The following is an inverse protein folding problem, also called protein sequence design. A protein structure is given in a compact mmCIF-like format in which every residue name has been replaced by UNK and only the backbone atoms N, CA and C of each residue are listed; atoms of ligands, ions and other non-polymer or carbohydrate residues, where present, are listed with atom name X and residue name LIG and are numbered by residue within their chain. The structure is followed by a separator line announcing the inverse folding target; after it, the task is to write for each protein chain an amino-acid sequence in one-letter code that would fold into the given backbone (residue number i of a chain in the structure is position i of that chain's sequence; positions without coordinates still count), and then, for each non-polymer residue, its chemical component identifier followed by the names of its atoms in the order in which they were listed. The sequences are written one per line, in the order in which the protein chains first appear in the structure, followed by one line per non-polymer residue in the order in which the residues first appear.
data_IF_315952054687
#
_entry.id   IF_315952054687
#
_cell.length_a   1.000
_cell.length_b   1.000
_cell.length_c   1.000
_cell.angle_alpha   90.00
_cell.angle_beta   90.00
_cell.angle_gamma   90.00
#
_symmetry.space_group_name_H-M   'P 1'
#
loop_
_entity.id
_entity.type
_entity.pdbx_description
1 polymer ?
#
# COMPACT_ATOMS: atom_id res chain seq x y z
N UNK A 1 68.65 -10.95 77.32
CA UNK A 1 69.22 -10.58 76.24
C UNK A 1 67.77 -10.24 75.39
N UNK A 2 67.67 -8.86 75.29
CA UNK A 2 67.85 -8.15 73.65
C UNK A 2 66.98 -8.45 72.72
N UNK A 3 66.07 -8.18 71.94
CA UNK A 3 66.22 -6.56 71.43
C UNK A 3 65.08 -5.91 71.52
N UNK A 4 64.79 -4.64 71.41
CA UNK A 4 63.45 -3.62 70.79
C UNK A 4 64.17 -3.41 69.59
N UNK A 5 63.33 -3.65 68.22
CA UNK A 5 63.62 -2.79 67.20
C UNK A 5 62.37 -2.11 66.55
N UNK A 6 62.69 -0.64 66.73
CA UNK A 6 61.63 0.19 66.24
C UNK A 6 61.43 0.30 64.47
N UNK A 7 60.61 -0.06 63.87
CA UNK A 7 60.59 0.63 62.38
C UNK A 7 59.63 1.48 62.17
N UNK A 8 60.16 2.93 62.09
CA UNK A 8 59.64 3.82 61.41
C UNK A 8 58.86 3.44 60.28
N UNK A 9 57.27 3.09 60.20
CA UNK A 9 56.94 3.25 58.98
C UNK A 9 56.53 4.66 58.49
N UNK A 10 57.39 5.16 57.22
CA UNK A 10 56.75 6.40 56.53
C UNK A 10 55.60 6.18 56.07
N UNK A 11 54.39 6.76 56.53
CA UNK A 11 53.36 7.56 55.64
C UNK A 11 53.02 7.42 53.99
N UNK A 12 53.30 6.65 53.59
CA UNK A 12 53.82 7.28 51.89
C UNK A 12 51.85 7.53 51.71
N UNK A 13 51.70 9.05 51.71
CA UNK A 13 50.52 10.16 51.08
C UNK A 13 50.49 9.53 49.48
N UNK A 14 49.71 8.04 49.78
CA UNK A 14 49.43 7.95 47.85
C UNK A 14 48.59 9.07 47.55
N UNK A 15 48.85 10.46 46.90
CA UNK A 15 47.69 11.22 46.36
C UNK A 15 47.40 10.11 45.12
N UNK A 16 46.15 9.47 45.56
CA UNK A 16 44.81 9.60 44.51
C UNK A 16 44.56 10.87 43.66
N UNK A 17 45.58 11.07 43.11
CA UNK A 17 44.56 11.92 42.01
C UNK A 17 43.84 11.10 41.44
N UNK A 18 42.50 11.60 42.11
CA UNK A 18 41.41 10.77 41.19
C UNK A 18 41.52 11.79 39.74
N UNK A 19 41.36 10.60 39.06
CA UNK A 19 41.46 11.81 37.79
C UNK A 19 39.85 12.23 38.10
N UNK A 20 39.50 13.55 37.89
CA UNK A 20 38.00 14.03 38.25
C UNK A 20 37.39 13.27 36.69
N UNK A 21 37.07 11.96 36.70
CA UNK A 21 36.68 11.72 35.14
C UNK A 21 35.20 12.53 35.52
N UNK A 22 35.13 13.83 34.49
CA UNK A 22 34.15 14.03 34.18
C UNK A 22 33.34 13.25 33.72
N UNK A 23 32.05 13.24 34.00
CA UNK A 23 30.77 12.68 33.97
C UNK A 23 30.66 12.87 31.86
N UNK A 24 30.24 12.42 31.26
CA UNK A 24 29.83 12.73 30.07
C UNK A 24 29.16 13.67 30.06
N UNK A 25 28.86 14.95 29.35
CA UNK A 25 28.01 15.49 29.46
C UNK A 25 27.44 16.40 27.89
N UNK A 26 26.76 15.83 26.83
CA UNK A 26 26.84 16.18 25.68
C UNK A 26 26.55 17.43 25.46
N UNK A 27 26.59 18.39 24.47
CA UNK A 27 26.61 19.99 24.51
C UNK A 27 25.62 19.96 23.15
N UNK A 28 25.95 18.73 21.99
CA UNK A 28 25.24 18.68 21.06
C UNK A 28 24.60 16.97 20.78
N UNK A 29 23.78 16.92 19.66
CA UNK A 29 24.00 15.88 19.04
C UNK A 29 24.24 14.97 17.54
N UNK A 30 24.25 14.26 17.09
CA UNK A 30 24.19 13.93 15.77
C UNK A 30 23.93 12.16 15.70
N UNK A 31 23.02 12.42 14.65
CA UNK A 31 22.20 11.31 14.26
C UNK A 31 22.78 10.59 12.75
N UNK A 32 22.96 9.37 13.07
CA UNK A 32 23.31 8.16 11.57
C UNK A 32 22.30 7.30 11.89
N UNK A 33 22.16 7.22 10.52
CA UNK A 33 21.55 6.04 9.54
C UNK A 33 21.96 4.70 9.13
N UNK A 34 21.49 3.22 9.65
CA UNK A 34 22.08 2.43 9.16
C UNK A 34 21.35 2.10 7.97
N UNK A 35 21.26 2.45 6.75
CA UNK A 35 20.60 2.33 5.85
C UNK A 35 19.25 3.55 5.24
N UNK A 36 19.03 2.74 3.56
CA UNK A 36 17.96 4.03 3.26
C UNK A 36 16.52 3.47 3.80
N UNK A 37 15.67 4.75 4.11
CA UNK A 37 14.13 4.24 4.08
C UNK A 37 13.59 4.12 2.95
N UNK A 38 13.47 2.45 3.15
CA UNK A 38 12.72 2.25 1.90
C UNK A 38 11.68 1.51 2.88
N UNK A 39 10.37 1.57 1.84
CA UNK A 39 8.74 0.92 2.51
C UNK A 39 9.46 -0.62 2.52
N UNK A 40 9.22 -1.17 3.48
CA UNK A 40 8.69 -2.80 4.47
C UNK A 40 10.16 -2.98 4.72
N UNK A 41 11.04 -1.87 4.33
CA UNK A 41 12.17 -1.96 5.41
C UNK A 41 12.19 -1.16 7.00
N UNK A 42 13.45 -1.54 7.45
CA UNK A 42 14.23 -1.81 8.86
C UNK A 42 15.36 -0.45 8.69
N UNK A 43 15.30 0.42 9.69
CA UNK A 43 16.42 1.41 9.63
C UNK A 43 16.64 1.58 11.29
N UNK A 44 17.96 1.43 11.62
CA UNK A 44 18.61 1.79 12.92
C UNK A 44 19.07 3.33 12.37
N UNK A 45 18.77 3.86 13.86
CA UNK A 45 19.29 5.48 14.11
C UNK A 45 20.18 5.67 15.34
N UNK A 46 21.23 5.48 14.82
CA UNK A 46 22.65 6.08 16.15
C UNK A 46 22.53 7.35 16.40
N UNK A 47 22.45 7.47 18.15
CA UNK A 47 22.58 8.59 18.53
C UNK A 47 24.28 8.98 19.16
N UNK A 48 24.70 10.14 18.83
CA UNK A 48 26.14 10.13 18.85
C UNK A 48 25.90 11.71 19.73
N UNK A 49 25.93 11.37 21.38
CA UNK A 49 26.10 12.77 21.87
C UNK A 49 27.82 13.26 21.61
N UNK A 50 28.11 14.45 21.73
CA UNK A 50 29.19 15.24 21.21
C UNK A 50 29.24 16.56 22.87
N UNK A 51 30.46 16.12 23.46
CA UNK A 51 30.79 17.20 24.51
C UNK A 51 31.44 18.35 24.14
N UNK A 52 31.77 19.44 24.76
CA UNK A 52 32.42 20.60 24.40
C UNK A 52 34.09 20.42 24.24
N UNK A 53 34.56 19.20 24.48
CA UNK A 53 35.85 18.72 24.24
C UNK A 53 35.87 18.37 22.84
N UNK A 54 34.74 17.96 22.33
CA UNK A 54 35.02 17.25 20.86
C UNK A 54 35.02 15.46 20.99
N UNK A 55 34.38 14.83 22.25
CA UNK A 55 34.50 14.01 22.28
C UNK A 55 33.04 13.38 22.13
N UNK A 56 32.91 12.19 21.87
CA UNK A 56 31.85 11.48 21.02
C UNK A 56 31.55 9.99 22.08
N UNK A 57 30.28 10.06 21.89
CA UNK A 57 29.93 8.78 22.42
C UNK A 57 27.97 8.11 22.26
N UNK A 58 28.21 7.27 21.91
CA UNK A 58 27.15 6.47 21.49
C UNK A 58 26.19 6.38 22.40
N UNK A 59 25.05 7.29 22.67
CA UNK A 59 23.79 6.95 23.24
C UNK A 59 22.86 5.80 23.58
N UNK A 60 22.45 5.40 24.06
CA UNK A 60 21.46 4.00 24.38
C UNK A 60 20.60 4.56 25.31
N UNK A 61 20.39 5.29 26.20
CA UNK A 61 19.60 5.19 27.36
C UNK A 61 19.33 6.91 27.27
N UNK A 62 18.22 6.92 28.24
CA UNK A 62 17.54 8.44 27.94
C UNK A 62 17.09 9.11 26.81
N UNK A 63 16.55 8.22 25.83
CA UNK A 63 16.16 8.72 24.56
C UNK A 63 14.84 8.71 24.65
N UNK A 64 13.52 9.57 23.50
CA UNK A 64 12.42 9.71 23.08
C UNK A 64 12.80 9.94 21.80
N UNK A 65 12.68 8.79 21.01
CA UNK A 65 11.83 8.68 20.03
C UNK A 65 10.39 9.26 18.85
N UNK A 66 10.56 10.41 18.15
CA UNK A 66 9.28 10.04 17.38
C UNK A 66 9.17 10.45 15.98
N UNK A 67 8.21 10.35 15.20
CA UNK A 67 7.68 9.79 13.93
C UNK A 67 6.65 11.50 13.74
N UNK A 68 7.44 12.03 12.69
CA UNK A 68 6.39 13.37 12.10
C UNK A 68 5.18 12.58 11.39
N UNK A 69 4.70 11.16 10.71
CA UNK A 69 3.69 10.69 10.27
C UNK A 69 4.51 9.38 10.40
N UNK A 70 3.42 8.03 11.51
CA UNK A 70 3.71 6.88 11.77
C UNK A 70 2.75 6.19 10.55
N UNK A 71 1.94 6.72 9.77
CA UNK A 71 2.13 6.20 8.91
C UNK A 71 2.74 5.82 7.19
N UNK A 72 3.69 6.46 7.51
CA UNK A 72 5.15 6.45 6.20
C UNK A 72 6.06 5.60 7.69
N UNK A 73 6.95 6.23 8.47
CA UNK A 73 7.24 5.23 9.13
C UNK A 73 7.38 5.28 10.43
N UNK A 74 7.70 4.33 11.60
CA UNK A 74 7.94 4.17 13.07
C UNK A 74 8.62 4.13 13.46
N UNK A 75 9.07 4.53 14.68
CA UNK A 75 10.50 4.34 15.38
C UNK A 75 10.21 3.84 17.30
N UNK A 76 10.94 2.53 16.97
CA UNK A 76 10.73 1.91 18.61
C UNK A 76 11.55 2.73 19.27
N UNK A 77 11.23 2.91 21.05
CA UNK A 77 12.17 3.03 21.94
C UNK A 77 13.77 2.83 21.69
N UNK A 78 14.01 2.09 21.20
CA UNK A 78 15.89 1.69 20.80
C UNK A 78 16.49 2.56 19.67
N UNK A 79 15.01 3.48 19.01
CA UNK A 79 15.62 3.89 18.06
C UNK A 79 15.69 3.29 16.40
N UNK A 80 14.64 2.13 16.36
CA UNK A 80 14.54 1.18 14.98
C UNK A 80 13.47 1.43 14.44
N UNK A 81 13.14 2.15 13.17
CA UNK A 81 12.53 2.74 13.02
C UNK A 81 12.07 1.69 11.84
N UNK A 82 10.94 1.47 11.65
CA UNK A 82 10.25 0.58 10.39
C UNK A 82 9.44 1.70 9.19
N UNK A 83 9.53 1.57 7.92
CA UNK A 83 9.05 2.36 6.83
C UNK A 83 7.94 1.71 6.35
N UNK A 84 6.43 2.13 6.54
CA UNK A 84 5.27 1.73 5.87
C UNK A 84 4.92 2.33 4.34
N UNK A 85 5.39 3.22 4.52
CA UNK A 85 4.55 4.00 2.97
C UNK A 85 6.11 5.26 2.62
N UNK A 86 6.25 5.39 1.16
CA UNK A 86 6.98 6.95 0.30
C UNK A 86 6.48 7.91 0.93
N UNK A 87 7.05 8.62 1.06
CA UNK A 87 7.37 10.08 1.49
C UNK A 87 7.90 11.08 2.21
N UNK A 88 7.74 12.31 2.60
CA UNK A 88 8.75 12.81 3.66
C UNK A 88 8.14 12.80 5.00
N UNK A 89 9.17 12.55 5.73
CA UNK A 89 8.96 11.66 6.80
C UNK A 89 10.23 12.62 7.87
N UNK A 90 9.62 12.82 9.30
CA UNK A 90 10.80 13.37 10.07
C UNK A 90 11.04 12.57 10.96
N UNK A 91 12.19 12.36 11.20
CA UNK A 91 11.93 11.27 13.11
C UNK A 91 13.23 12.20 13.44
N UNK A 92 12.45 12.67 14.73
CA UNK A 92 13.02 13.25 16.40
C UNK A 92 13.20 12.53 17.10
N UNK A 93 14.47 13.05 17.31
CA UNK A 93 14.90 12.08 18.81
C UNK A 93 15.59 13.27 20.43
N UNK A 94 14.48 13.41 21.29
CA UNK A 94 14.85 14.24 22.34
C UNK A 94 15.58 13.07 23.45
N UNK A 95 17.42 13.70 23.79
CA UNK A 95 17.83 13.16 24.83
C UNK A 95 18.36 13.74 26.49
N UNK A 96 17.73 12.92 27.14
CA UNK A 96 17.89 13.42 28.75
C UNK A 96 18.67 12.33 29.03
N UNK A 97 19.72 13.08 30.02
CA UNK A 97 20.46 11.89 30.42
C UNK A 97 20.69 12.80 31.55
N UNK A 98 21.16 11.51 32.76
CA UNK A 98 20.78 12.08 34.39
C UNK A 98 22.39 13.14 34.20
N UNK A 99 23.27 13.58 33.74
CA UNK A 99 24.35 14.32 33.76
C UNK A 99 23.67 15.55 33.63
N UNK A 100 22.70 15.83 32.44
CA UNK A 100 22.08 17.10 31.78
C UNK A 100 20.82 17.85 32.80
N UNK A 101 21.67 19.26 32.34
CA UNK A 101 20.45 19.91 32.90
C UNK A 101 19.12 20.30 32.23
N UNK A 102 19.48 20.14 30.84
CA UNK A 102 18.47 20.59 30.13
C UNK A 102 18.11 19.37 28.65
N UNK A 103 17.27 18.69 27.90
CA UNK A 103 17.51 17.64 27.37
C UNK A 103 18.09 18.61 26.23
N UNK A 104 18.44 17.25 25.27
CA UNK A 104 19.08 17.59 23.93
C UNK A 104 17.69 17.37 22.76
N UNK A 105 17.97 18.13 21.80
CA UNK A 105 16.89 17.48 20.77
C UNK A 105 17.39 17.51 19.12
N UNK A 106 17.51 16.31 18.36
CA UNK A 106 18.27 16.21 16.99
C UNK A 106 16.98 15.67 16.13
N UNK A 107 17.14 15.63 14.65
CA UNK A 107 16.00 15.35 13.94
C UNK A 107 16.94 14.71 12.72
N UNK A 108 16.14 13.97 11.97
CA UNK A 108 16.66 13.60 10.33
C UNK A 108 15.17 13.79 9.66
N UNK A 109 15.30 14.65 8.58
CA UNK A 109 14.76 15.01 8.01
C UNK A 109 14.86 14.26 6.56
N UNK A 110 14.10 13.08 6.13
CA UNK A 110 14.22 11.46 4.62
C UNK A 110 13.06 12.23 3.95
N UNK A 111 13.10 11.54 3.26
CA UNK A 111 12.21 11.12 2.21
C UNK A 111 11.66 9.66 2.24
N UNK A 112 10.96 8.66 2.67
CA UNK A 112 11.18 7.09 2.26
C UNK A 112 10.90 7.20 1.34
N UNK A 113 10.93 5.88 0.20
CA UNK A 113 11.18 5.54 -1.14
C UNK A 113 10.42 4.40 -1.22
N UNK A 114 9.28 4.41 -1.97
CA UNK A 114 8.76 2.79 -2.39
C UNK A 114 8.72 2.57 -3.75
N UNK A 115 9.39 1.73 -4.26
CA UNK A 115 9.92 0.61 -5.58
C UNK A 115 8.29 0.15 -6.16
N UNK A 116 7.68 0.40 -6.91
CA UNK A 116 6.50 -0.99 -7.15
C UNK A 116 7.48 -1.80 -7.99
N UNK A 117 6.60 -3.05 -7.19
CA UNK A 117 7.14 -4.50 -7.90
C UNK A 117 7.69 -5.02 -9.24
N UNK A 118 8.70 -5.89 -9.72
CA UNK A 118 8.75 -5.70 -10.91
C UNK A 118 7.26 -6.60 -11.58
N UNK A 119 7.39 -6.00 -12.84
CA UNK A 119 6.07 -6.38 -13.71
C UNK A 119 6.22 -7.35 -15.21
N UNK A 120 5.96 -8.08 -15.48
CA UNK A 120 5.62 -8.39 -17.19
C UNK A 120 4.49 -7.51 -17.72
N UNK A 121 4.49 -7.11 -19.09
CA UNK A 121 3.26 -6.44 -19.20
C UNK A 121 1.67 -7.43 -19.05
N UNK A 122 1.74 -8.20 -18.53
CA UNK A 122 0.80 -9.30 -18.98
C UNK A 122 -0.22 -9.44 -17.47
N UNK A 123 -1.11 -9.35 -17.89
CA UNK A 123 -2.42 -9.80 -17.11
C UNK A 123 -2.43 -11.44 -16.88
N UNK A 124 -2.36 -11.39 -15.44
CA UNK A 124 -3.45 -13.03 -15.01
C UNK A 124 -2.89 -13.70 -13.56
N UNK A 125 -3.58 -14.70 -13.55
CA UNK A 125 -3.31 -15.11 -12.27
C UNK A 125 -1.55 -14.81 -11.49
N UNK A 126 -1.72 -14.88 -10.40
CA UNK A 126 -0.28 -14.26 -9.70
C UNK A 126 0.79 -13.52 -10.65
N UNK A 127 0.68 -12.42 -11.84
CA UNK A 127 0.89 -11.54 -12.05
C UNK A 127 1.14 -10.43 -11.49
N UNK A 128 2.15 -9.40 -11.27
CA UNK A 128 1.71 -8.50 -10.90
C UNK A 128 1.49 -7.39 -11.48
N UNK A 129 -0.05 -6.55 -11.71
CA UNK A 129 -0.27 -5.63 -12.64
C UNK A 129 0.31 -4.68 -12.32
N UNK A 130 0.57 -4.04 -13.75
CA UNK A 130 1.72 -3.13 -14.69
C UNK A 130 0.62 -1.72 -13.58
N UNK A 131 1.86 -0.72 -13.67
CA UNK A 131 1.53 0.40 -12.89
C UNK A 131 0.36 1.11 -13.75
N UNK A 132 -0.70 0.82 -13.97
CA UNK A 132 -1.47 1.79 -14.61
C UNK A 132 -2.17 3.14 -14.11
N UNK A 133 -2.88 3.74 -14.80
CA UNK A 133 -3.34 5.21 -14.39
C UNK A 133 -4.19 5.71 -15.13
N UNK A 134 -5.52 6.62 -14.49
CA UNK A 134 -6.99 7.30 -15.27
C UNK A 134 -6.71 8.05 -14.33
N UNK A 135 -7.13 9.68 -15.73
CA UNK A 135 -7.81 10.65 -14.77
C UNK A 135 -9.52 9.82 -14.48
N UNK A 136 -9.66 10.33 -13.39
CA UNK A 136 -11.14 9.15 -13.19
C UNK A 136 -11.73 10.20 -11.84
N UNK A 137 -12.72 9.36 -11.60
CA UNK A 137 -13.39 10.14 -10.53
C UNK A 137 -13.53 8.83 -9.05
N UNK A 138 -13.79 9.44 -8.01
CA UNK A 138 -14.14 9.10 -6.61
C UNK A 138 -15.28 8.74 -6.80
N UNK A 139 -15.79 8.07 -5.44
CA UNK A 139 -17.57 7.58 -5.58
C UNK A 139 -17.88 8.78 -5.77
N UNK A 140 -17.38 9.87 -4.77
CA UNK A 140 -18.47 11.05 -4.40
C UNK A 140 -18.41 12.14 -5.69
N UNK A 141 -18.06 11.34 -6.98
CA UNK A 141 -17.71 12.14 -7.90
C UNK A 141 -17.07 13.40 -8.47
N UNK A 142 -15.94 13.36 -7.44
CA UNK A 142 -14.43 14.28 -7.30
C UNK A 142 -13.56 13.47 -8.49
N UNK A 143 -12.78 14.49 -9.30
CA UNK A 143 -11.76 14.18 -9.79
C UNK A 143 -10.42 13.68 -9.36
N UNK A 144 -10.13 12.45 -9.70
CA UNK A 144 -8.50 12.39 -9.51
C UNK A 144 -7.47 11.72 -10.37
N UNK A 145 -6.26 11.76 -9.96
CA UNK A 145 -5.27 11.14 -11.07
C UNK A 145 -5.23 9.77 -10.49
N UNK A 146 -5.93 8.92 -10.98
CA UNK A 146 -5.55 7.43 -10.01
C UNK A 146 -4.43 6.75 -10.51
N UNK A 147 -3.68 6.37 -9.52
CA UNK A 147 -2.12 5.53 -10.34
C UNK A 147 -2.13 4.62 -9.52
N UNK A 148 -2.18 3.11 -9.92
CA UNK A 148 -1.91 2.21 -9.28
C UNK A 148 -0.51 2.04 -8.13
N UNK A 149 0.76 2.74 -8.74
CA UNK A 149 1.53 2.92 -7.72
C UNK A 149 1.47 3.98 -6.56
N UNK A 150 0.55 4.84 -6.76
CA UNK A 150 0.33 5.62 -5.21
C UNK A 150 -0.58 4.61 -4.50
N UNK A 151 -1.86 3.83 -4.67
CA UNK A 151 -1.87 2.99 -4.08
C UNK A 151 -1.37 1.79 -3.43
N UNK A 152 -0.03 1.36 -3.84
CA UNK A 152 0.78 0.76 -3.44
C UNK A 152 1.86 1.86 -2.51
N UNK A 153 2.24 2.65 -2.90
CA UNK A 153 2.98 3.39 -1.99
C UNK A 153 2.68 4.02 -1.06
N UNK A 154 1.52 4.88 -1.20
CA UNK A 154 1.02 6.24 -0.51
C UNK A 154 0.18 5.96 0.73
N UNK A 155 1.10 6.80 1.74
CA UNK A 155 0.16 6.33 3.20
C UNK A 155 -1.27 6.61 3.40
N UNK A 156 -1.80 7.69 2.22
CA UNK A 156 -3.48 7.87 2.07
C UNK A 156 -4.22 6.33 1.35
N UNK A 157 -3.54 5.52 0.79
CA UNK A 157 -3.82 4.35 0.43
C UNK A 157 -4.05 3.20 1.39
N UNK A 158 -3.30 3.36 2.97
CA UNK A 158 -3.14 2.51 3.70
C UNK A 158 -3.81 1.72 3.97
N UNK A 159 -5.45 1.80 4.46
CA UNK A 159 -7.14 1.03 4.39
C UNK A 159 -7.04 0.21 3.20
N UNK A 160 -6.53 0.24 2.01
CA UNK A 160 -6.85 -0.60 1.05
C UNK A 160 -5.62 -1.68 1.17
N UNK A 161 -5.90 -3.18 1.20
CA UNK A 161 -5.59 -4.56 0.98
C UNK A 161 -5.79 -5.13 0.14
N UNK A 162 -6.93 -4.45 -0.73
CA UNK A 162 -7.20 -5.57 -2.08
C UNK A 162 -7.86 -4.23 -3.09
N UNK A 163 -7.44 -4.57 -4.39
CA UNK A 163 -8.53 -4.05 -5.42
C UNK A 163 -8.81 -4.63 -6.59
N UNK A 164 -10.72 -4.69 -6.50
CA UNK A 164 -11.43 -5.63 -7.11
C UNK A 164 -11.29 -4.70 -8.76
N UNK A 165 -10.95 -5.31 -9.73
CA UNK A 165 -11.31 -4.58 -10.54
C UNK A 165 -12.26 -5.03 -11.46
N UNK A 166 -13.49 -4.15 -12.15
CA UNK A 166 -14.37 -4.39 -13.06
C UNK A 166 -14.38 -4.00 -14.06
N UNK A 167 -13.99 -4.66 -15.37
CA UNK A 167 -13.93 -4.03 -16.67
C UNK A 167 -15.08 -4.27 -17.12
N UNK A 168 -16.25 -3.60 -17.13
CA UNK A 168 -17.79 -3.39 -17.78
C UNK A 168 -17.98 -2.74 -19.33
N UNK A 169 -18.79 -3.08 -19.71
CA UNK A 169 -19.44 -2.06 -20.93
C UNK A 169 -21.12 -1.68 -20.38
N UNK A 170 -20.92 -0.33 -21.06
CA UNK A 170 -22.41 0.23 -20.79
C UNK A 170 -23.44 -0.12 -21.29
N UNK A 171 -23.46 -0.99 -22.27
CA UNK A 171 -24.45 -1.83 -22.85
C UNK A 171 -24.53 -3.10 -22.39
N UNK A 172 -23.96 -3.74 -21.42
CA UNK A 172 -23.55 -4.74 -20.92
C UNK A 172 -24.77 -5.19 -19.52
N UNK A 173 -25.76 -5.54 -19.85
CA UNK A 173 -26.77 -5.79 -18.63
C UNK A 173 -25.70 -6.55 -17.57
N UNK A 174 -25.65 -7.57 -17.92
CA UNK A 174 -25.26 -8.43 -16.05
C UNK A 174 -24.35 -6.94 -15.68
N UNK A 175 -23.20 -6.51 -16.43
CA UNK A 175 -22.36 -5.25 -15.64
C UNK A 175 -22.97 -4.23 -14.69
N UNK A 176 -24.13 -3.47 -15.72
CA UNK A 176 -24.98 -2.95 -14.84
C UNK A 176 -25.81 -3.48 -13.54
N UNK A 177 -25.84 -4.83 -13.26
CA UNK A 177 -26.70 -5.68 -12.22
C UNK A 177 -25.21 -5.47 -11.24
N UNK A 178 -23.84 -6.06 -11.60
CA UNK A 178 -22.79 -6.11 -11.11
C UNK A 178 -22.71 -4.83 -10.30
N UNK A 179 -22.48 -3.97 -10.94
CA UNK A 179 -22.08 -2.45 -10.83
C UNK A 179 -23.26 -1.61 -9.71
N UNK A 180 -24.59 -2.37 -9.71
CA UNK A 180 -25.63 -1.99 -8.80
C UNK A 180 -25.37 -2.89 -7.47
N UNK A 181 -25.24 -4.22 -7.45
CA UNK A 181 -24.75 -5.26 -6.02
C UNK A 181 -23.27 -4.55 -5.60
N UNK A 182 -22.59 -3.89 -6.37
CA UNK A 182 -21.51 -3.32 -5.53
C UNK A 182 -21.87 -1.89 -5.19
N UNK A 183 -22.54 -1.38 -5.59
CA UNK A 183 -22.89 -0.25 -4.62
C UNK A 183 -23.62 -0.33 -3.75
N UNK A 184 -24.78 -1.24 -3.29
CA UNK A 184 -25.61 -2.12 -2.10
C UNK A 184 -24.46 -2.25 -1.15
N UNK A 185 -23.35 -3.22 -1.64
CA UNK A 185 -21.73 -3.68 -0.46
C UNK A 185 -20.54 -2.85 -0.56
N UNK A 186 -20.56 -1.35 -0.87
CA UNK A 186 -20.17 -0.59 -1.04
C UNK A 186 -18.97 0.12 0.51
N UNK A 187 -20.07 0.04 1.34
CA UNK A 187 -19.52 0.42 2.43
C UNK A 187 -18.99 -0.86 3.70
N UNK A 188 -19.43 -2.05 3.36
CA UNK A 188 -18.91 -3.36 3.88
C UNK A 188 -17.44 -4.04 3.14
N UNK A 189 -17.34 -3.74 2.17
CA UNK A 189 -15.95 -3.87 0.92
C UNK A 189 -15.19 -2.88 1.69
N UNK A 190 -15.54 -1.23 1.38
CA UNK A 190 -14.70 -0.77 1.97
C UNK A 190 -13.72 -1.11 3.22
N UNK A 191 -15.07 -1.40 4.60
CA UNK A 191 -14.07 -1.66 6.01
C UNK A 191 -13.88 -2.69 5.74
N UNK A 192 -13.83 -3.73 5.17
CA UNK A 192 -12.77 -4.71 4.87
C UNK A 192 -11.50 -4.70 4.24
N UNK A 193 -11.63 -3.22 3.95
CA UNK A 193 -10.19 -3.17 2.79
C UNK A 193 -10.19 -3.27 1.44
N UNK A 194 -11.14 -3.39 0.69
CA UNK A 194 -11.14 -3.76 -0.86
C UNK A 194 -11.69 -2.22 -1.54
N UNK A 195 -10.54 -2.07 -2.34
CA UNK A 195 -10.79 -1.00 -3.43
C UNK A 195 -11.57 -1.01 -4.63
N UNK A 196 -12.85 -0.86 -5.15
CA UNK A 196 -13.42 -1.44 -6.00
C UNK A 196 -12.95 -0.34 -7.27
N UNK A 197 -12.69 -0.72 -8.41
CA UNK A 197 -12.79 0.12 -9.35
C UNK A 197 -13.06 -0.43 -10.74
N UNK A 198 -13.78 0.57 -11.15
CA UNK A 198 -14.51 -0.10 -12.35
C UNK A 198 -14.09 0.75 -13.80
N UNK A 199 -14.04 0.18 -14.37
CA UNK A 199 -13.32 0.63 -15.94
C UNK A 199 -13.79 0.29 -16.91
N UNK A 200 -14.60 1.35 -17.23
CA UNK A 200 -15.85 1.03 -18.22
C UNK A 200 -14.75 1.14 -19.89
N UNK A 201 -15.23 -0.16 -20.39
CA UNK A 201 -14.25 -0.57 -21.85
C UNK A 201 -15.48 -0.01 -22.77
N UNK A 202 -16.81 0.14 -22.67
CA UNK A 202 -17.23 0.89 -23.93
C UNK A 202 -18.59 1.28 -23.68
N UNK A 203 -19.34 2.11 -24.26
CA UNK A 203 -20.07 3.05 -23.98
C UNK A 203 -21.44 2.47 -23.56
N UNK A 204 -22.58 2.74 -23.63
CA UNK A 204 -24.57 2.25 -23.79
C UNK A 204 -24.33 1.66 -25.40
N UNK A 205 -22.76 2.24 -26.71
CA UNK A 205 -22.97 1.60 -27.59
C UNK A 205 -22.16 0.84 -28.14
N UNK A 206 -22.12 -0.22 -28.79
CA UNK A 206 -21.17 -1.36 -28.69
C UNK A 206 -19.75 -1.09 -29.57
N UNK A 207 -18.76 -1.02 -28.86
CA UNK A 207 -17.46 -0.97 -29.47
C UNK A 207 -17.43 0.90 -29.61
N UNK A 208 -17.66 1.84 -29.18
CA UNK A 208 -17.60 2.86 -28.84
C UNK A 208 -16.57 2.88 -27.34
N UNK A 209 -15.77 3.57 -27.45
CA UNK A 209 -14.56 3.40 -26.08
C UNK A 209 -15.19 4.43 -25.01
N UNK A 210 -15.40 3.84 -23.61
CA UNK A 210 -16.20 4.91 -22.61
C UNK A 210 -14.31 5.51 -22.52
N UNK A 211 -14.84 7.18 -21.98
CA UNK A 211 -13.59 7.61 -20.91
C UNK A 211 -14.25 7.93 -19.97
N UNK A 212 -13.75 8.43 -18.60
CA UNK A 212 -14.11 8.72 -17.25
C UNK A 212 -15.34 9.14 -17.17
N UNK A 213 -15.26 10.48 -17.98
CA UNK A 213 -16.57 11.15 -17.72
C UNK A 213 -17.68 10.05 -17.96
N UNK A 214 -17.86 9.37 -18.94
CA UNK A 214 -18.86 8.19 -19.13
C UNK A 214 -18.85 7.31 -17.94
N UNK A 215 -18.12 7.02 -17.62
CA UNK A 215 -17.94 5.51 -16.62
C UNK A 215 -18.43 6.47 -15.27
N UNK A 216 -18.04 7.90 -14.98
CA UNK A 216 -18.93 8.58 -13.39
C UNK A 216 -20.26 8.29 -14.02
N UNK A 217 -20.68 8.92 -14.84
CA UNK A 217 -22.22 9.29 -15.09
C UNK A 217 -23.06 8.01 -15.09
N UNK A 218 -22.78 7.09 -15.32
CA UNK A 218 -22.92 5.80 -15.93
C UNK A 218 -23.08 5.01 -14.41
N UNK A 219 -21.63 5.04 -13.75
CA UNK A 219 -22.23 3.89 -12.46
C UNK A 219 -22.85 4.83 -11.66
N UNK A 220 -22.66 6.58 -11.73
CA UNK A 220 -23.67 7.44 -10.40
C UNK A 220 -25.07 7.11 -10.73
N UNK A 221 -25.64 6.86 -12.36
CA UNK A 221 -26.89 6.30 -12.58
C UNK A 221 -27.50 5.16 -12.14
N UNK A 222 -26.35 4.06 -11.69
CA UNK A 222 -26.50 2.31 -11.55
C UNK A 222 -26.80 2.87 -9.83
N UNK A 223 -26.11 3.35 -9.73
CA UNK A 223 -25.89 3.51 -8.18
C UNK A 223 -27.58 4.00 -7.36
N UNK A 224 -28.00 4.95 -8.42
CA UNK A 224 -29.29 5.56 -7.74
C UNK A 224 -30.26 4.64 -8.01
N UNK A 225 -30.08 3.61 -9.24
CA UNK A 225 -31.50 2.40 -9.47
C UNK A 225 -31.18 1.70 -8.29
N UNK A 226 -29.99 1.74 -7.87
CA UNK A 226 -29.52 0.66 -6.82
C UNK A 226 -30.28 1.08 -5.49
N UNK A 227 -30.58 2.45 -5.26
CA UNK A 227 -30.92 3.29 -3.88
C UNK A 227 -30.05 3.34 -3.31
N UNK A 228 -28.58 3.72 -3.82
CA UNK A 228 -27.60 3.91 -3.30
C UNK A 228 -27.14 5.70 -3.63
N UNK A 229 -26.82 6.60 -3.17
CA UNK A 229 -26.14 7.88 -2.92
C UNK A 229 -25.28 7.78 -3.74
N UNK A 230 -23.99 7.09 -3.94
CA UNK A 230 -22.67 6.66 -4.51
C UNK A 230 -22.19 5.53 -4.95
N UNK A 231 -21.56 5.23 -6.18
CA UNK A 231 -21.44 3.95 -6.45
C UNK A 231 -20.35 3.52 -5.97
N UNK A 232 -19.60 2.44 -6.18
CA UNK A 232 -18.95 1.52 -4.95
C UNK A 232 -17.73 1.66 -4.64
N UNK A 233 -17.07 2.62 -5.76
CA UNK A 233 -15.23 2.81 -6.13
C UNK A 233 -14.99 4.04 -6.80
N UNK A 234 -14.09 3.74 -7.55
CA UNK A 234 -13.16 4.76 -8.58
C UNK A 234 -13.97 4.46 -10.13
N UNK A 235 -14.62 5.27 -10.62
CA UNK A 235 -15.33 5.40 -11.70
C UNK A 235 -13.40 5.21 -13.11
N UNK A 236 -13.73 4.95 -14.22
CA UNK A 236 -12.79 5.25 -15.12
C UNK A 236 -12.98 4.78 -16.20
N UNK A 237 -12.43 5.13 -17.17
CA UNK A 237 -12.72 4.71 -19.02
C UNK A 237 -11.91 4.22 -19.66
N UNK A 238 -11.17 3.32 -20.49
CA UNK A 238 -10.55 2.81 -20.91
C UNK A 238 -9.77 3.71 -21.89
N UNK A 239 -10.69 4.28 -22.39
CA UNK A 239 -10.44 5.45 -23.25
C UNK A 239 -9.38 6.45 -22.84
N UNK A 240 -9.33 6.55 -21.91
CA UNK A 240 -8.51 7.26 -21.04
C UNK A 240 -7.16 6.56 -19.81
N UNK A 241 -7.34 5.32 -20.46
CA UNK A 241 -5.27 4.54 -19.61
C UNK A 241 -4.52 4.93 -19.96
N UNK A 242 -3.38 5.49 -18.95
CA UNK A 242 -2.05 5.87 -18.93
C UNK A 242 -1.60 4.53 -18.52
N UNK A 243 0.02 4.65 -19.19
CA UNK A 243 0.89 3.60 -18.50
C UNK A 243 2.12 4.26 -18.24
N UNK A 244 2.77 3.78 -17.18
CA UNK A 244 4.23 4.10 -16.99
C UNK A 244 5.32 4.02 -18.12
N UNK A 245 5.73 4.63 -18.62
CA UNK A 245 6.83 4.85 -19.74
C UNK A 245 7.88 5.34 -18.93
N UNK A 246 9.08 4.95 -18.89
CA UNK A 246 10.32 4.32 -18.33
C UNK A 246 11.25 5.08 -18.89
N UNK A 247 11.32 5.71 -20.00
CA UNK A 247 12.33 6.09 -21.10
C UNK A 247 11.64 7.45 -20.86
N UNK A 248 10.53 7.93 -20.65
CA UNK A 248 9.79 9.46 -20.20
C UNK A 248 9.85 9.54 -19.11
N UNK A 249 9.85 8.72 -18.04
CA UNK A 249 9.63 8.55 -16.98
C UNK A 249 8.13 9.41 -15.86
N UNK A 250 7.27 9.03 -16.88
CA UNK A 250 6.21 9.54 -16.78
C UNK A 250 5.53 8.33 -17.02
N UNK A 251 3.77 8.70 -16.84
CA UNK A 251 2.43 8.40 -17.13
C UNK A 251 1.83 8.90 -18.74
N UNK A 252 2.09 7.74 -19.60
CA UNK A 252 1.70 8.74 -20.76
C UNK A 252 0.71 7.65 -21.46
N UNK A 253 -0.49 8.63 -22.30
CA UNK A 253 -1.91 8.01 -22.51
C UNK A 253 -1.57 6.75 -23.18
N UNK A 254 -2.12 5.73 -23.21
CA UNK A 254 -2.24 4.28 -23.47
C UNK A 254 -3.66 4.53 -24.14
N UNK A 255 -4.69 4.85 -24.80
CA UNK A 255 -5.83 4.84 -25.51
C UNK A 255 -6.42 3.40 -25.65
N UNK A 256 -7.43 2.83 -24.87
CA UNK A 256 -7.83 1.82 -25.05
C UNK A 256 -6.92 0.48 -24.43
N UNK A 257 -6.44 1.01 -23.99
CA UNK A 257 -4.84 -0.69 -23.77
C UNK A 257 -5.67 -1.61 -22.75
N UNK A 258 -6.23 -1.52 -22.28
CA UNK A 258 -7.14 -3.35 -22.04
C UNK A 258 -7.89 -3.57 -23.07
N UNK A 259 -8.57 -2.62 -23.68
CA UNK A 259 -9.91 -3.18 -24.39
C UNK A 259 -8.83 -4.05 -25.79
N UNK A 260 -7.10 -3.82 -25.86
CA UNK A 260 -6.75 -4.17 -26.72
C UNK A 260 -5.98 -5.26 -26.47
N UNK A 261 -5.50 -5.28 -24.90
CA UNK A 261 -5.14 -6.48 -24.62
C UNK A 261 -5.72 -7.93 -24.53
N UNK A 262 -5.55 -8.97 -24.66
CA UNK A 262 -6.24 -10.72 -24.55
C UNK A 262 -6.55 -10.43 -23.40
N UNK A 263 -6.46 -9.79 -22.19
CA UNK A 263 -7.10 -10.23 -20.58
C UNK A 263 -8.48 -9.90 -20.88
N UNK A 264 -9.15 -9.08 -21.58
CA UNK A 264 -11.01 -8.92 -21.86
C UNK A 264 -11.49 -10.33 -22.55
N UNK A 265 -11.94 -10.94 -22.24
CA UNK A 265 -12.84 -12.13 -23.40
C UNK A 265 -14.31 -11.83 -23.19
N UNK A 266 -15.18 -11.34 -22.10
CA UNK A 266 -16.10 -11.09 -22.02
C UNK A 266 -16.66 -10.07 -21.10
N UNK A 267 -17.68 -9.97 -20.64
CA UNK A 267 -17.86 -8.56 -19.63
C UNK A 267 -19.51 -9.33 -18.96
N UNK A 268 -19.22 -8.43 -17.36
CA UNK A 268 -18.20 -8.49 -16.63
C UNK A 268 -16.67 -9.25 -16.80
N UNK A 269 -15.76 -8.99 -17.06
CA UNK A 269 -14.60 -9.49 -16.61
C UNK A 269 -13.93 -8.81 -15.20
N UNK A 270 -13.80 -9.71 -14.16
CA UNK A 270 -13.73 -9.60 -12.76
C UNK A 270 -12.42 -9.99 -12.16
N UNK A 271 -11.33 -9.23 -11.37
CA UNK A 271 -10.10 -9.21 -10.86
C UNK A 271 -9.84 -8.94 -9.79
N UNK A 272 -9.34 -9.46 -9.02
CA UNK A 272 -8.66 -8.76 -7.80
C UNK A 272 -7.56 -8.89 -7.58
N UNK A 273 -6.51 -7.84 -7.14
CA UNK A 273 -5.83 -8.05 -6.84
C UNK A 273 -5.23 -7.17 -5.51
N UNK A 274 -4.16 -7.92 -5.05
CA UNK A 274 -3.48 -7.91 -3.38
C UNK A 274 -2.47 -6.57 -3.55
N UNK A 275 -2.74 -6.09 -2.74
CA UNK A 275 -2.21 -4.63 -2.46
C UNK A 275 -0.33 -4.77 -1.86
N UNK A 276 -0.15 -5.79 -0.90
CA UNK A 276 0.72 -6.06 -0.60
C UNK A 276 2.31 -6.36 -1.75
N UNK A 277 1.94 -6.79 -2.80
CA UNK A 277 2.79 -7.31 -4.21
C UNK A 277 2.05 -7.08 -5.26
N UNK A 278 0.82 -6.23 -5.18
CA UNK A 278 0.08 -5.55 -6.48
C UNK A 278 -0.16 -6.94 -7.06
N UNK A 279 -0.13 -8.32 -6.62
CA UNK A 279 -0.61 -9.78 -7.84
C UNK A 279 -2.13 -9.76 -7.84
N UNK A 280 -2.15 -10.41 -9.11
CA UNK A 280 -3.87 -10.57 -9.25
C UNK A 280 -3.57 -11.88 -8.82
N UNK A 281 -4.43 -11.79 -7.43
CA UNK A 281 -4.79 -13.20 -6.54
C UNK A 281 -6.15 -13.58 -7.00
N UNK A 282 -7.18 -12.95 -7.75
CA UNK A 282 -8.14 -13.84 -9.16
C UNK A 282 -8.39 -12.91 -10.15
N UNK A 283 -7.83 -14.07 -10.94
CA UNK A 283 -8.26 -13.90 -12.53
C UNK A 283 -9.08 -14.61 -13.36
N UNK A 284 -10.04 -13.11 -13.32
CA UNK A 284 -11.35 -13.52 -14.14
C UNK A 284 -11.77 -13.63 -15.59
N UNK A 285 -10.41 -13.49 -16.48
CA UNK A 285 -10.40 -13.03 -17.73
C UNK A 285 -10.88 -14.63 -18.21
N UNK A 286 -10.88 -14.63 -19.51
CA UNK A 286 -11.13 -15.61 -20.26
C UNK A 286 -10.75 -16.70 -20.41
N UNK A 287 -9.18 -16.76 -19.51
CA UNK A 287 -8.03 -17.94 -19.88
C UNK A 287 -8.22 -18.36 -18.00
N UNK A 288 -8.66 -17.67 -16.98
CA UNK A 288 -8.66 -17.42 -15.93
C UNK A 288 -9.36 -18.67 -14.97
N UNK A 289 -8.88 -18.93 -13.94
CA UNK A 289 -10.09 -20.09 -13.04
C UNK A 289 -11.15 -19.29 -12.45
N UNK A 290 -11.09 -18.19 -12.33
CA UNK A 290 -12.58 -17.67 -11.73
C UNK A 290 -13.22 -16.94 -13.22
N UNK A 291 -13.48 -17.15 -14.77
CA UNK A 291 -13.47 -16.60 -15.74
C UNK A 291 -15.66 -17.06 -16.00
N UNK A 292 -16.29 -16.01 -15.50
CA UNK A 292 -17.91 -16.02 -15.58
C UNK A 292 -18.07 -16.67 -13.92
N UNK A 293 -17.50 -17.25 -12.93
CA UNK A 293 -17.83 -17.74 -11.49
C UNK A 293 -18.40 -16.27 -10.73
N UNK A 294 -18.92 -16.87 -9.36
CA UNK A 294 -19.26 -15.59 -8.57
C UNK A 294 -17.82 -15.41 -7.76
N UNK A 295 -17.76 -14.36 -7.08
CA UNK A 295 -16.48 -13.89 -6.49
C UNK A 295 -17.39 -13.79 -4.89
N UNK A 296 -16.54 -14.43 -4.00
CA UNK A 296 -16.88 -14.19 -3.02
C UNK A 296 -16.55 -12.70 -1.94
N UNK A 297 -16.24 -11.80 -2.42
CA UNK A 297 -15.58 -10.42 -2.34
C UNK A 297 -15.36 -10.23 -1.21
N UNK A 298 -16.09 -10.04 0.19
CA UNK A 298 -15.91 -10.29 1.48
C UNK A 298 -14.87 -11.22 1.95
N UNK A 299 -15.03 -12.22 2.01
CA UNK A 299 -13.74 -13.28 2.61
C UNK A 299 -12.96 -13.37 1.98
N UNK A 300 -12.69 -13.02 0.27
CA UNK A 300 -11.50 -12.29 -0.16
C UNK A 300 -10.69 -11.07 0.48
N UNK A 301 -11.41 -10.11 1.04
CA UNK A 301 -11.41 -8.72 1.36
C UNK A 301 -10.35 -9.10 3.27
N UNK A 302 -11.64 -10.10 3.62
CA UNK A 302 -10.92 -10.80 4.80
C UNK A 302 -9.30 -11.48 5.49
N UNK A 303 -9.04 -12.41 4.11
CA UNK A 303 -8.04 -12.63 3.96
C UNK A 303 -7.50 -12.87 2.60
N UNK A 304 -6.93 -11.73 2.01
CA UNK A 304 -6.42 -11.85 1.00
C UNK A 304 -4.72 -12.61 0.64
N UNK A 305 -4.76 -13.44 1.77
CA UNK A 305 -3.55 -14.16 1.84
C UNK A 305 -3.42 -15.42 1.73
N UNK A 306 -4.68 -15.97 1.67
CA UNK A 306 -5.55 -17.29 1.19
C UNK A 306 -4.87 -17.61 0.15
N UNK A 307 -4.90 -19.19 -0.35
CA UNK A 307 -4.88 -19.24 -1.65
C UNK A 307 -6.12 -19.04 -2.79
N UNK A 308 -6.49 -17.82 -3.18
CA UNK A 308 -7.50 -17.50 -4.46
C UNK A 308 -6.76 -18.30 -5.78
N UNK A 309 -6.13 -18.58 -6.03
CA UNK A 309 -6.07 -18.82 -7.41
C UNK A 309 -6.97 -19.91 -7.89
N UNK A 310 -7.60 -20.67 -7.54
CA UNK A 310 -8.99 -21.14 -7.92
C UNK A 310 -9.96 -21.02 -6.70
N UNK A 311 -11.33 -20.78 -7.30
CA UNK A 311 -12.44 -20.76 -6.85
C UNK A 311 -12.79 -21.95 -5.71
N UNK A 312 -12.62 -21.54 -4.49
CA UNK A 312 -13.23 -23.04 -3.55
C UNK A 312 -14.04 -23.78 -4.45
N UNK A 313 -14.28 -25.00 -3.70
CA UNK A 313 -15.11 -26.00 -3.93
C UNK A 313 -17.10 -25.72 -3.87
N UNK A 314 -17.04 -24.85 -2.74
CA UNK A 314 -18.30 -24.29 -2.39
C UNK A 314 -18.94 -22.67 -3.34
N UNK A 315 -18.41 -22.38 -4.01
CA UNK A 315 -18.47 -21.57 -4.88
C UNK A 315 -19.03 -22.17 -6.02
N UNK A 316 -19.96 -22.54 -6.20
CA UNK A 316 -20.93 -23.08 -7.03
C UNK A 316 -20.14 -22.74 -8.82
N UNK A 317 -20.43 -23.97 -9.43
CA UNK A 317 -20.20 -24.37 -10.69
C UNK A 317 -21.90 -23.73 -11.27
N UNK A 318 -21.92 -22.48 -11.51
CA UNK A 318 -23.27 -22.27 -11.63
C UNK A 318 -22.42 -22.20 -13.51
N UNK A 319 -22.63 -23.70 -14.26
CA UNK A 319 -23.34 -24.16 -15.15
C UNK A 319 -24.58 -23.55 -15.41
N UNK A 320 -24.53 -22.30 -16.87
CA UNK A 320 -25.44 -22.14 -17.45
C UNK A 320 -26.31 -23.18 -17.67
N UNK A 321 -27.16 -23.37 -17.02
CA UNK A 321 -28.45 -24.89 -18.00
C UNK A 321 -28.24 -24.59 -19.01
N UNK A 322 -28.16 -25.23 -20.08
CA UNK A 322 -28.11 -25.31 -21.14
C UNK A 322 -29.19 -25.57 -21.66
N UNK A 323 -29.70 -24.21 -22.28
CA UNK A 323 -31.33 -24.02 -22.87
C UNK A 323 -31.52 -25.04 -23.56
N UNK A 324 -32.90 -25.40 -23.12
CA UNK A 324 -33.29 -26.98 -23.69
C UNK A 324 -33.29 -26.63 -25.15
N UNK A 325 -32.85 -28.16 -25.97
CA UNK A 325 -32.68 -28.10 -27.09
C UNK A 325 -34.79 -27.94 -27.16
N UNK A 326 -35.22 -27.41 -28.14
CA UNK A 326 -36.77 -26.88 -28.62
C UNK A 326 -36.40 -28.81 -29.75
N UNK A 327 -36.10 -29.65 -28.98
CA UNK A 327 -36.90 -31.01 -29.54
C UNK A 327 -38.25 -31.20 -29.59
N UNK A 328 -38.77 -30.74 -30.61
CA UNK A 328 -40.82 -30.95 -30.67
C UNK A 328 -40.70 -30.65 -32.49
N UNK A 329 -40.62 -31.77 -33.09
CA UNK A 329 -41.37 -31.78 -34.42
C UNK A 329 -42.77 -32.25 -34.29
N UNK A 330 -43.26 -31.24 -34.15
CA UNK A 330 -45.02 -31.60 -34.40
C UNK A 330 -45.61 -31.22 -36.17
N UNK A 331 -45.46 -32.75 -36.54
CA UNK A 331 -45.99 -33.11 -38.31
C UNK A 331 -47.82 -34.01 -37.01
N UNK A 332 -48.41 -33.19 -37.81
CA UNK A 332 -49.47 -33.94 -38.12
C UNK A 332 -51.14 -33.08 -38.39
#
# INVERSE_FOLDING_TARGET
MKARWSLSVVAALVLLLGAACGEFEPTSLRLVTHGEFLRDQTVQIEVIGIDDDGNEEVLKKGLTFRSSDERIATVDPNGLVTVHAGGPVTISVTAKLDSMEKPLEASIETRATCQYPEFDWKFGQGKVVPPLAWPAFLSNGDPIYFKLEDVYCDADWEWVKTIHFVFSAGWCVPCSMYAMQLARQAGSLRREGMLVVTVEIDTEYPGVAADSNFAKKHLAKLAEMAGQKQPAGIAAGDKDTHIWDPEARSYVPAKNFIRRSDFIAFYPTKSIVRKRDMQMIVDGSGKGAWAGKVIPLLEIARDPEADWSKPPSWVDDGEIEDRPEDGGTGGE
#
